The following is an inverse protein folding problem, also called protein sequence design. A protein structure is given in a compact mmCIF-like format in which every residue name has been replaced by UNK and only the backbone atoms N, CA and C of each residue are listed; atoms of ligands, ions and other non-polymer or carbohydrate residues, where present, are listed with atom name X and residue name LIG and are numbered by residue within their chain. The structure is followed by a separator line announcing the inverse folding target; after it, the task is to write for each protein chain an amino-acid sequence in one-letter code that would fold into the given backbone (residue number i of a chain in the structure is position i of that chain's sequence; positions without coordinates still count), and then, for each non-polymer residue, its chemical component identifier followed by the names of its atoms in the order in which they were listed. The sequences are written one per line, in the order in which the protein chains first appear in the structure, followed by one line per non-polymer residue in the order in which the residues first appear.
data_IF_196121592863
#
_entry.id   IF_196121592863
#
_cell.length_a   1.000
_cell.length_b   1.000
_cell.length_c   1.000
_cell.angle_alpha   90.00
_cell.angle_beta   90.00
_cell.angle_gamma   90.00
#
_symmetry.space_group_name_H-M   'P 1'
#
loop_
_entity.id
_entity.type
_entity.pdbx_description
1 polymer ?
#
# COMPACT_ATOMS: atom_id res chain seq x y z
N UNK A 1 0.76 -8.71 -2.98
CA UNK A 1 0.96 -9.98 -2.66
C UNK A 1 3.06 -9.87 -2.16
N UNK A 2 3.18 -10.90 -1.01
CA UNK A 2 4.22 -10.61 -0.04
C UNK A 2 5.25 -11.62 -0.77
N UNK A 3 6.40 -11.29 -0.78
CA UNK A 3 7.31 -12.52 -1.13
C UNK A 3 7.19 -13.60 -1.15
N UNK A 4 7.79 -14.47 -2.47
CA UNK A 4 7.44 -15.76 -2.94
C UNK A 4 7.89 -16.50 -3.47
N UNK A 5 8.16 -17.88 -4.52
CA UNK A 5 8.70 -18.04 -5.17
C UNK A 5 7.77 -17.92 -6.18
N UNK A 6 8.51 -17.44 -8.01
CA UNK A 6 7.77 -16.84 -9.00
C UNK A 6 6.70 -17.54 -9.33
N UNK A 7 6.83 -19.10 -9.34
CA UNK A 7 5.61 -19.82 -9.42
C UNK A 7 4.40 -19.76 -9.01
N UNK A 8 4.63 -19.18 -7.17
CA UNK A 8 3.83 -18.69 -6.88
C UNK A 8 2.97 -17.63 -6.92
N UNK A 9 3.82 -16.58 -7.26
CA UNK A 9 3.47 -15.01 -7.58
C UNK A 9 2.71 -14.80 -8.82
N UNK A 10 2.82 -16.08 -9.74
CA UNK A 10 2.58 -16.26 -11.19
C UNK A 10 0.88 -16.95 -10.90
N UNK A 11 0.56 -17.94 -9.63
CA UNK A 11 -0.68 -18.90 -9.17
C UNK A 11 -1.61 -17.34 -9.05
N UNK A 12 -0.89 -16.42 -7.58
CA UNK A 12 -1.82 -15.83 -7.41
C UNK A 12 -2.24 -14.93 -8.15
N UNK A 13 -1.26 -14.36 -9.09
CA UNK A 13 -1.49 -13.08 -10.86
C UNK A 13 -3.10 -13.42 -11.17
N UNK A 14 -3.05 -15.24 -11.39
CA UNK A 14 -4.15 -15.75 -12.68
C UNK A 14 -5.12 -15.80 -11.80
N UNK A 15 -5.01 -16.59 -10.06
CA UNK A 15 -5.99 -16.23 -9.08
C UNK A 15 -7.03 -14.89 -8.98
N UNK A 16 -6.09 -13.71 -9.13
CA UNK A 16 -6.54 -12.29 -8.68
C UNK A 16 -7.56 -12.21 -10.45
N UNK A 17 -6.63 -12.32 -11.20
CA UNK A 17 -7.39 -12.10 -13.00
C UNK A 17 -8.74 -12.69 -12.75
N UNK A 18 -8.97 -13.89 -12.30
CA UNK A 18 -9.60 -15.00 -12.88
C UNK A 18 -11.21 -14.65 -11.38
N UNK A 19 -10.65 -13.70 -10.64
CA UNK A 19 -11.89 -13.46 -9.64
C UNK A 19 -12.40 -12.59 -10.29
N UNK A 20 -14.02 -12.92 -9.91
CA UNK A 20 -15.36 -12.38 -10.47
C UNK A 20 -16.27 -11.69 -9.50
N UNK A 21 -16.70 -10.51 -9.38
CA UNK A 21 -18.01 -10.16 -8.65
C UNK A 21 -16.33 -9.10 -7.04
N UNK A 22 -17.96 -8.29 -6.63
CA UNK A 22 -16.87 -7.35 -5.71
C UNK A 22 -16.39 -6.54 -5.82
N UNK A 23 -15.24 -5.82 -5.06
CA UNK A 23 -14.78 -4.75 -5.81
C UNK A 23 -13.69 -4.62 -7.52
N UNK A 24 -13.75 -3.67 -8.01
CA UNK A 24 -12.64 -3.68 -9.27
C UNK A 24 -11.55 -3.69 -9.36
N UNK A 25 -10.80 -4.32 -9.42
CA UNK A 25 -9.08 -4.69 -9.71
C UNK A 25 -8.74 -3.57 -10.54
N UNK A 26 -8.28 -2.55 -10.30
CA UNK A 26 -7.63 -1.69 -10.85
C UNK A 26 -5.61 -1.82 -11.08
N UNK A 27 -5.18 -2.73 -10.35
CA UNK A 27 -4.03 -3.40 -10.83
C UNK A 27 -3.65 -4.59 -9.19
N UNK A 28 -2.12 -4.76 -9.56
CA UNK A 28 -1.70 -5.80 -8.55
C UNK A 28 -0.24 -5.15 -8.07
N UNK A 29 -0.22 -5.01 -6.59
CA UNK A 29 1.04 -4.71 -6.11
C UNK A 29 1.38 -5.68 -5.26
N UNK A 30 3.07 -6.09 -6.28
CA UNK A 30 3.86 -6.92 -5.55
C UNK A 30 4.47 -6.46 -4.63
N UNK A 31 4.22 -7.07 -3.39
CA UNK A 31 5.39 -6.27 -2.19
C UNK A 31 6.37 -7.72 -1.83
N UNK A 32 7.80 -7.29 -2.36
CA UNK A 32 9.08 -8.22 -2.40
C UNK A 32 8.68 -8.90 -3.80
N UNK A 33 9.79 -9.94 -3.95
CA UNK A 33 11.02 -10.35 -3.34
C UNK A 33 12.44 -9.22 -2.94
N UNK A 34 12.02 -8.32 -3.93
CA UNK A 34 12.97 -7.42 -4.19
C UNK A 34 13.32 -6.05 -3.14
N UNK A 35 13.21 -6.35 -2.16
CA UNK A 35 13.27 -5.40 -0.77
C UNK A 35 14.52 -6.17 -0.01
N UNK A 36 14.80 -5.03 1.18
CA UNK A 36 16.28 -5.31 1.82
C UNK A 36 15.89 -7.17 2.77
N UNK A 37 16.96 -7.32 3.15
CA UNK A 37 16.72 -8.37 4.44
C UNK A 37 16.08 -8.42 5.73
N UNK A 38 17.25 -7.20 5.98
CA UNK A 38 17.19 -6.12 7.65
C UNK A 38 15.76 -5.46 7.66
N UNK A 39 15.43 -5.13 6.66
CA UNK A 39 13.96 -4.89 6.62
C UNK A 39 12.71 -5.68 6.24
N UNK A 40 12.96 -6.93 6.27
CA UNK A 40 12.22 -7.87 5.65
C UNK A 40 10.67 -8.14 6.26
N UNK A 41 10.12 -7.32 7.57
CA UNK A 41 9.25 -7.15 8.61
C UNK A 41 9.13 -8.92 8.61
N UNK A 42 7.60 -9.41 8.24
CA UNK A 42 7.15 -10.67 8.45
C UNK A 42 7.59 -11.52 6.73
N UNK A 43 8.52 -10.96 5.85
CA UNK A 43 8.38 -11.70 4.91
C UNK A 43 9.76 -13.04 4.92
N UNK A 44 9.65 -13.99 4.22
CA UNK A 44 10.56 -15.08 4.36
C UNK A 44 11.52 -14.70 3.77
N UNK A 45 12.68 -14.62 4.93
CA UNK A 45 14.19 -14.16 3.77
C UNK A 45 14.58 -14.87 2.46
N UNK A 46 14.26 -16.31 2.84
CA UNK A 46 14.70 -17.01 1.47
C UNK A 46 14.32 -16.79 0.48
N UNK A 47 13.27 -16.12 0.34
CA UNK A 47 12.62 -15.94 -0.70
C UNK A 47 13.02 -14.55 -1.40
N UNK A 48 13.42 -13.40 -0.72
CA UNK A 48 14.33 -12.60 -0.89
C UNK A 48 15.59 -12.38 -1.79
N UNK A 49 15.60 -11.39 -3.20
CA UNK A 49 16.37 -11.65 -4.07
C UNK A 49 16.58 -10.35 -4.83
N UNK A 50 17.57 -10.07 -5.08
CA UNK A 50 18.09 -9.16 -5.92
C UNK A 50 17.08 -8.21 -6.86
N UNK A 51 16.45 -7.77 -7.39
CA UNK A 51 15.71 -6.96 -9.08
C UNK A 51 16.32 -7.13 -9.88
N UNK A 52 16.13 -8.08 -10.76
CA UNK A 52 15.92 -8.40 -12.52
C UNK A 52 14.84 -8.08 -13.24
N UNK A 53 15.13 -7.14 -13.98
CA UNK A 53 14.37 -6.78 -15.09
C UNK A 53 13.83 -7.78 -15.70
N UNK A 54 14.19 -8.87 -16.07
CA UNK A 54 14.24 -9.73 -17.01
C UNK A 54 12.93 -10.99 -16.35
N UNK A 55 13.17 -11.10 -14.70
CA UNK A 55 11.75 -11.58 -14.16
C UNK A 55 10.69 -10.55 -14.02
N UNK A 56 10.82 -8.87 -13.44
CA UNK A 56 10.15 -8.59 -13.52
C UNK A 56 9.13 -8.01 -14.65
N UNK A 57 9.59 -8.07 -15.57
CA UNK A 57 9.06 -8.16 -17.06
C UNK A 57 8.22 -8.96 -17.52
N UNK A 58 8.56 -10.43 -17.09
CA UNK A 58 7.74 -11.44 -16.79
C UNK A 58 6.34 -11.15 -16.00
N UNK A 59 6.34 -10.78 -14.54
CA UNK A 59 5.72 -10.31 -13.74
C UNK A 59 4.81 -9.48 -14.45
N UNK A 60 5.09 -8.51 -15.28
CA UNK A 60 4.11 -6.98 -15.71
C UNK A 60 3.14 -7.44 -16.69
N UNK A 61 4.04 -8.62 -17.93
CA UNK A 61 3.29 -9.19 -18.82
C UNK A 61 2.00 -9.66 -18.57
N UNK A 62 2.33 -10.88 -17.43
CA UNK A 62 1.55 -11.78 -16.83
C UNK A 62 0.00 -10.57 -15.98
N UNK A 63 -0.09 -9.56 -15.21
CA UNK A 63 -0.43 -8.93 -14.40
C UNK A 63 -1.47 -8.16 -16.18
N UNK A 64 -0.80 -7.98 -16.94
CA UNK A 64 -1.54 -7.03 -17.88
C UNK A 64 -2.89 -7.55 -18.30
N UNK A 65 -4.05 -6.99 -18.97
CA UNK A 65 -4.18 -5.36 -18.84
C UNK A 65 -3.96 -4.63 -17.45
N UNK A 66 -4.25 -5.16 -16.34
CA UNK A 66 -3.80 -4.45 -14.86
C UNK A 66 -2.98 -3.59 -14.97
N UNK A 67 -2.99 -2.87 -13.85
CA UNK A 67 -1.30 -2.26 -13.13
C UNK A 67 -0.96 -3.22 -12.48
N UNK A 68 0.75 -2.89 -12.92
CA UNK A 68 1.32 -3.61 -11.98
C UNK A 68 2.15 -2.56 -10.82
N UNK A 69 2.05 -2.45 -9.78
CA UNK A 69 2.87 -1.47 -8.71
C UNK A 69 3.97 -2.84 -7.89
N UNK A 70 4.77 -1.96 -7.78
CA UNK A 70 5.92 -2.88 -7.14
C UNK A 70 6.69 -2.19 -5.51
N UNK A 71 7.10 -2.71 -4.93
CA UNK A 71 7.48 -2.50 -4.10
C UNK A 71 8.84 -2.42 -3.75
N UNK A 72 10.07 -1.77 -3.65
CA UNK A 72 11.49 -2.07 -4.31
C UNK A 72 12.30 -1.35 -3.09
N UNK A 73 13.36 -2.00 -2.77
CA UNK A 73 14.11 -1.71 -1.81
C UNK A 73 15.27 -0.92 -2.76
N UNK A 74 15.38 0.42 -2.75
CA UNK A 74 15.88 1.07 -3.76
C UNK A 74 17.86 0.42 -3.73
N UNK A 75 17.97 0.45 -2.36
CA UNK A 75 19.57 0.45 -2.32
C UNK A 75 20.39 -1.22 -3.15
N UNK A 76 19.02 -1.49 -3.42
CA UNK A 76 19.68 -2.95 -4.30
C UNK A 76 19.32 -2.75 -5.89
N UNK A 77 18.76 -1.14 -6.71
CA UNK A 77 18.69 -1.35 -8.01
C UNK A 77 20.20 -0.62 -7.97
N UNK A 78 21.24 0.16 -7.12
CA UNK A 78 22.38 0.71 -7.18
C UNK A 78 23.12 -0.03 -7.71
N UNK A 79 22.73 -1.54 -8.08
CA UNK A 79 23.90 -2.49 -9.16
C UNK A 79 23.80 -2.43 -10.44
N UNK A 80 23.44 -1.65 -10.82
CA UNK A 80 23.43 -0.84 -11.94
C UNK A 80 22.62 -1.13 -13.19
N UNK A 81 21.84 -1.80 -13.14
CA UNK A 81 20.75 -2.18 -13.92
C UNK A 81 19.43 -1.39 -13.95
N UNK A 82 18.82 -0.31 -13.22
CA UNK A 82 18.56 1.19 -13.47
C UNK A 82 16.75 0.01 -13.17
N UNK A 83 16.54 -1.10 -12.36
CA UNK A 83 15.58 -1.35 -12.50
C UNK A 83 14.05 -0.66 -12.44
N UNK A 84 14.38 0.31 -11.49
CA UNK A 84 13.37 1.35 -11.24
C UNK A 84 12.79 1.74 -12.69
N UNK A 85 13.85 2.63 -13.31
CA UNK A 85 13.45 3.03 -14.10
C UNK A 85 12.59 2.95 -15.64
N UNK A 86 13.40 0.93 -15.54
CA UNK A 86 13.14 0.15 -16.48
C UNK A 86 11.43 -0.34 -16.05
N UNK A 87 10.88 -0.60 -15.30
CA UNK A 87 9.53 -0.84 -14.64
C UNK A 87 8.93 0.29 -15.17
N UNK A 88 9.29 1.55 -15.06
CA UNK A 88 8.18 2.99 -15.44
C UNK A 88 8.00 3.13 -16.32
N UNK A 89 9.28 2.69 -17.15
CA UNK A 89 9.03 2.73 -18.89
C UNK A 89 8.28 2.07 -19.75
N UNK A 90 8.11 0.85 -18.93
CA UNK A 90 7.02 -0.87 -19.02
C UNK A 90 5.84 0.04 -18.93
N UNK A 91 5.50 0.99 -18.33
CA UNK A 91 4.20 1.33 -17.58
C UNK A 91 3.63 1.01 -16.22
N UNK A 92 4.49 0.16 -15.55
CA UNK A 92 5.05 -0.15 -14.22
C UNK A 92 4.51 0.95 -13.28
N UNK A 93 4.37 1.24 -12.03
CA UNK A 93 4.83 2.06 -10.97
C UNK A 93 5.75 1.28 -9.72
N UNK A 94 6.52 1.99 -8.87
CA UNK A 94 7.29 1.78 -8.07
C UNK A 94 6.98 2.46 -6.74
N UNK A 95 6.58 1.77 -5.25
CA UNK A 95 7.07 2.35 -4.29
C UNK A 95 7.84 1.80 -3.29
N UNK A 96 8.51 2.66 -2.42
CA UNK A 96 9.88 2.72 -2.03
C UNK A 96 9.79 2.09 -0.53
N UNK A 97 10.11 1.12 -0.20
CA UNK A 97 9.44 -0.21 0.91
C UNK A 97 10.53 -1.34 1.35
N UNK A 98 10.37 -1.70 2.74
CA UNK A 98 11.25 -2.27 3.37
C UNK A 98 12.45 -2.15 3.05
N UNK A 99 13.21 -0.97 3.05
CA UNK A 99 14.45 -0.42 2.91
C UNK A 99 15.01 0.05 4.11
N UNK A 100 16.76 0.16 3.90
CA UNK A 100 17.54 0.71 4.58
C UNK A 100 18.33 2.03 4.33
N UNK A 101 17.79 2.35 3.01
CA UNK A 101 18.16 3.22 2.07
C UNK A 101 18.14 4.19 2.94
N UNK A 102 19.60 5.15 2.42
CA UNK A 102 19.84 6.24 2.94
C UNK A 102 18.57 7.79 2.05
N UNK A 103 19.04 8.71 2.31
CA UNK A 103 18.17 9.71 1.91
C UNK A 103 18.84 10.34 0.17
N UNK A 104 19.89 9.78 -0.08
CA UNK A 104 20.25 10.20 -1.60
C UNK A 104 20.11 8.89 -2.17
N UNK A 105 20.05 7.87 -1.83
CA UNK A 105 19.44 6.60 -2.53
C UNK A 105 18.15 6.86 -2.63
N UNK A 106 17.37 7.45 -1.80
CA UNK A 106 16.07 7.64 -2.46
C UNK A 106 15.90 8.95 -2.89
N UNK A 107 16.75 9.48 -3.09
CA UNK A 107 16.62 10.73 -3.91
C UNK A 107 16.77 10.24 -5.23
N UNK A 108 17.84 9.48 -5.89
CA UNK A 108 17.98 8.20 -7.30
C UNK A 108 16.42 8.05 -7.77
N UNK A 109 16.18 6.96 -6.46
CA UNK A 109 14.94 6.24 -6.61
C UNK A 109 13.81 7.53 -7.43
N UNK A 110 13.11 8.40 -6.71
CA UNK A 110 12.64 9.08 -7.07
C UNK A 110 12.47 9.99 -8.54
N UNK A 111 14.37 10.00 -9.10
CA UNK A 111 14.61 10.66 -9.96
C UNK A 111 14.31 9.60 -11.30
N UNK A 112 14.58 8.31 -10.96
CA UNK A 112 14.38 7.12 -11.64
C UNK A 112 12.72 6.90 -11.63
N UNK A 113 12.16 7.55 -11.43
CA UNK A 113 10.34 7.91 -11.31
C UNK A 113 9.68 6.58 -10.37
N UNK A 114 10.03 6.16 -9.37
CA UNK A 114 9.77 6.03 -7.90
C UNK A 114 8.47 6.81 -7.85
N UNK A 115 7.04 6.53 -7.40
CA UNK A 115 5.91 7.30 -6.57
C UNK A 115 5.52 7.64 -5.51
N UNK A 116 5.39 6.48 -4.90
CA UNK A 116 5.21 6.08 -3.74
C UNK A 116 6.40 5.94 -2.57
N UNK A 117 6.12 5.77 -0.92
CA UNK A 117 6.39 4.98 -0.42
C UNK A 117 5.32 4.15 0.46
N UNK A 118 5.83 3.19 0.30
CA UNK A 118 5.14 2.00 0.83
C UNK A 118 4.97 1.83 2.64
N UNK A 119 3.71 1.85 2.88
CA UNK A 119 3.34 1.44 4.19
C UNK A 119 4.28 2.57 5.02
N UNK A 120 4.41 3.68 4.65
CA UNK A 120 5.69 4.36 5.35
C UNK A 120 6.21 4.60 7.00
N UNK A 121 7.22 4.64 7.42
CA UNK A 121 7.48 3.93 8.81
C UNK A 121 7.95 2.62 9.03
N UNK A 122 6.66 1.64 8.45
CA UNK A 122 6.94 0.45 8.90
C UNK A 122 7.89 0.17 7.80
N UNK A 123 8.96 -0.75 8.59
CA UNK A 123 10.11 -1.37 7.88
C UNK A 123 10.95 -0.67 7.19
N UNK A 124 11.03 0.57 7.51
CA UNK A 124 12.02 1.62 6.88
C UNK A 124 13.21 2.38 7.65
N UNK A 125 14.55 2.46 6.96
CA UNK A 125 15.38 3.53 7.62
C UNK A 125 14.76 4.31 8.59
N UNK A 126 15.14 4.79 9.79
CA UNK A 126 14.38 5.75 10.37
C UNK A 126 15.12 7.15 9.85
N UNK A 127 13.77 8.18 10.38
CA UNK A 127 13.98 9.65 10.69
C UNK A 127 14.45 10.09 11.60
N UNK A 128 15.95 10.60 11.30
CA UNK A 128 17.08 10.97 11.99
C UNK A 128 17.57 12.51 11.71
N UNK A 129 17.52 13.73 12.54
CA UNK A 129 17.58 14.49 12.53
C UNK A 129 19.05 14.86 11.45
N UNK A 130 19.92 14.23 11.38
CA UNK A 130 20.94 14.37 10.36
C UNK A 130 21.26 13.14 9.58
N UNK A 131 20.37 12.20 9.44
CA UNK A 131 20.12 11.35 8.38
C UNK A 131 18.44 10.65 8.14
N UNK A 132 18.06 10.89 7.32
CA UNK A 132 16.99 11.48 7.26
C UNK A 132 15.86 10.06 6.98
N UNK A 133 17.03 9.17 6.36
CA UNK A 133 16.54 7.88 6.34
C UNK A 133 15.06 7.89 4.64
N UNK A 134 14.17 6.31 4.69
CA UNK A 134 13.72 6.73 3.40
C UNK A 134 11.92 7.21 4.44
N UNK A 135 12.43 7.16 5.69
CA UNK A 135 11.13 7.69 6.57
C UNK A 135 10.93 9.20 6.65
N UNK A 136 12.32 9.93 6.87
CA UNK A 136 12.24 11.44 6.37
C UNK A 136 12.13 11.64 5.27
N UNK A 137 12.33 11.35 4.28
CA UNK A 137 12.38 11.27 3.01
C UNK A 137 10.51 11.01 2.40
N UNK A 138 9.93 10.27 2.50
CA UNK A 138 8.51 10.19 2.50
C UNK A 138 7.88 11.72 3.12
N UNK A 139 8.35 11.75 4.18
CA UNK A 139 8.02 13.40 4.66
C UNK A 139 8.01 14.55 3.93
N UNK A 140 9.39 14.50 3.16
CA UNK A 140 10.09 15.91 2.86
C UNK A 140 9.92 16.00 1.52
N UNK A 141 9.31 15.01 0.61
CA UNK A 141 8.89 15.22 -1.05
C UNK A 141 7.80 15.10 -1.47
N UNK A 142 7.30 15.54 -2.66
CA UNK A 142 6.18 14.92 -2.95
C UNK A 142 5.73 14.16 -3.85
N UNK A 143 6.53 12.71 -3.44
CA UNK A 143 6.16 11.52 -3.21
C UNK A 143 4.71 10.90 -2.95
N UNK A 144 4.36 10.40 -3.44
CA UNK A 144 2.50 9.95 -2.47
C UNK A 144 3.45 9.07 -1.57
N UNK A 145 2.60 9.21 0.10
CA UNK A 145 2.95 8.34 1.08
C UNK A 145 1.90 7.78 1.58
N UNK A 146 1.84 6.45 1.35
CA UNK A 146 0.80 5.26 2.44
C UNK A 146 0.97 5.38 3.54
N UNK A 147 -0.21 5.44 4.59
CA UNK A 147 -0.18 4.97 6.08
C UNK A 147 -1.02 4.20 6.38
N UNK A 148 -0.95 3.49 7.34
CA UNK A 148 -2.02 2.54 8.02
C UNK A 148 -2.06 3.22 9.00
N UNK A 149 -3.38 3.58 9.18
CA UNK A 149 -4.10 4.51 10.35
C UNK A 149 -4.64 3.24 11.25
N UNK A 150 -4.24 2.77 11.80
CA UNK A 150 -4.88 1.74 12.52
C UNK A 150 -4.71 2.00 14.04
N UNK A 151 -3.69 2.84 14.73
CA UNK A 151 -3.49 3.18 15.99
C UNK A 151 -2.48 2.04 16.53
N UNK A 152 -1.98 0.92 15.52
CA UNK A 152 -1.07 -0.06 16.09
C UNK A 152 0.06 -0.18 15.39
N UNK A 153 0.25 -0.15 14.05
CA UNK A 153 1.71 -0.05 13.17
C UNK A 153 2.33 1.61 13.29
N UNK A 154 1.16 2.94 13.78
CA UNK A 154 1.83 4.00 13.83
C UNK A 154 0.81 5.14 15.06
N UNK A 155 1.53 5.56 16.23
CA UNK A 155 0.87 6.52 17.03
C UNK A 155 0.15 7.52 16.53
N UNK A 156 -0.75 7.48 17.28
CA UNK A 156 -1.76 8.58 16.34
C UNK A 156 -0.86 10.29 16.49
N UNK A 157 0.05 10.49 17.18
CA UNK A 157 0.87 11.53 17.04
C UNK A 157 1.86 11.50 16.12
N UNK A 158 2.35 10.29 15.45
CA UNK A 158 3.41 10.22 14.25
C UNK A 158 1.99 10.54 13.36
N UNK A 159 0.96 9.78 13.10
CA UNK A 159 0.03 10.24 11.89
C UNK A 159 -0.23 11.77 11.41
N UNK A 160 -0.57 12.35 13.18
CA UNK A 160 -0.78 13.77 12.93
C UNK A 160 0.36 14.33 12.05
N UNK A 161 1.45 14.11 13.02
CA UNK A 161 2.89 14.82 11.89
C UNK A 161 2.97 14.96 10.45
N UNK A 162 2.68 13.40 10.36
CA UNK A 162 3.12 13.11 8.50
C UNK A 162 2.20 13.62 7.84
N UNK A 163 1.12 13.61 8.25
CA UNK A 163 -0.51 14.35 7.34
C UNK A 163 -0.09 15.44 7.35
N UNK A 164 0.50 16.51 8.74
CA UNK A 164 0.79 18.25 8.48
C UNK A 164 1.85 18.23 7.59
N UNK A 165 2.51 17.36 7.61
CA UNK A 165 4.17 17.32 6.57
C UNK A 165 4.04 17.20 5.06
N UNK A 166 2.67 16.30 4.84
CA UNK A 166 2.45 16.01 3.52
C UNK A 166 1.60 17.19 2.73
N UNK A 167 0.35 17.70 3.73
CA UNK A 167 -0.20 19.15 3.27
C UNK A 167 -0.23 19.97 2.49
N UNK A 168 1.52 20.77 2.74
CA UNK A 168 2.42 21.18 1.59
C UNK A 168 2.11 20.91 0.31
N UNK A 169 2.37 19.68 0.26
CA UNK A 169 2.44 18.60 -1.18
C UNK A 169 0.99 18.49 -2.23
N UNK A 170 -0.27 18.85 -1.27
CA UNK A 170 -1.45 18.66 -1.60
C UNK A 170 -1.74 16.93 -1.32
N UNK A 171 -2.18 16.28 -1.93
CA UNK A 171 -3.00 15.00 -1.76
C UNK A 171 -2.40 13.51 -2.03
N UNK A 172 -1.00 13.98 -1.13
CA UNK A 172 -0.13 13.03 -1.01
C UNK A 172 -0.04 12.13 -0.04
N UNK A 173 -0.55 12.34 0.91
CA UNK A 173 -1.01 11.23 1.73
C UNK A 173 -2.42 10.21 1.47
N UNK A 174 -1.78 8.63 1.38
CA UNK A 174 -2.74 7.58 1.09
C UNK A 174 -2.90 6.90 2.95
N UNK A 175 -4.16 6.60 2.49
CA UNK A 175 -4.61 5.40 3.61
C UNK A 175 -4.69 4.34 2.89
N UNK A 176 -4.00 3.45 3.03
CA UNK A 176 -4.03 2.24 3.08
C UNK A 176 -4.35 1.13 4.21
N UNK A 177 -5.09 -0.24 4.04
CA UNK A 177 -5.40 -1.03 5.12
C UNK A 177 -3.84 -1.63 5.48
N UNK A 178 -3.41 -2.13 4.49
CA UNK A 178 -2.40 -3.49 4.50
C UNK A 178 -2.95 -4.77 4.89
N UNK A 179 -3.93 -5.15 4.56
CA UNK A 179 -5.12 -6.27 5.22
C UNK A 179 -3.97 -7.48 5.15
N UNK A 180 -4.08 -8.22 6.24
CA UNK A 180 -4.16 -9.91 6.00
C UNK A 180 -5.12 -10.46 5.63
N UNK A 181 -5.26 -11.71 5.31
CA UNK A 181 -6.08 -12.53 4.85
C UNK A 181 -7.53 -13.05 6.00
N UNK A 182 -7.11 -13.15 7.15
CA UNK A 182 -7.76 -12.80 8.63
C UNK A 182 -8.58 -11.87 8.89
N UNK A 183 -8.24 -10.52 8.28
CA UNK A 183 -9.02 -9.54 8.23
C UNK A 183 -10.68 -9.40 8.39
N UNK A 184 -11.51 -8.80 9.68
CA UNK A 184 -12.90 -9.32 9.60
C UNK A 184 -13.32 -10.74 10.10
N UNK A 185 -12.13 -11.66 10.50
CA UNK A 185 -12.28 -13.09 11.25
C UNK A 185 -12.67 -12.75 12.85
N UNK A 186 -12.89 -13.29 13.83
CA UNK A 186 -12.68 -13.73 14.98
C UNK A 186 -11.02 -13.82 15.56
N UNK A 187 -10.66 -12.98 16.80
CA UNK A 187 -9.92 -13.27 17.49
C UNK A 187 -9.13 -14.60 17.38
N UNK A 188 -8.21 -15.03 17.02
CA UNK A 188 -7.63 -16.41 16.87
C UNK A 188 -6.22 -17.00 15.90
N UNK A 189 -5.59 -17.86 16.72
CA UNK A 189 -4.61 -18.09 15.47
C UNK A 189 -4.81 -18.43 14.06
N UNK A 190 -3.92 -17.83 13.22
CA UNK A 190 -4.34 -18.30 11.75
C UNK A 190 -2.45 -18.59 11.06
N UNK A 191 -2.72 -18.20 9.67
CA UNK A 191 -1.21 -18.82 8.81
C UNK A 191 -1.44 -17.76 7.76
N UNK A 192 -0.35 -17.15 7.25
CA UNK A 192 -0.02 -16.56 6.38
C UNK A 192 0.97 -17.56 5.39
N UNK A 193 0.45 -18.07 4.79
CA UNK A 193 1.86 -19.02 3.62
C UNK A 193 2.69 -19.56 4.04
N UNK A 194 2.74 -19.93 5.50
CA UNK A 194 2.96 -20.84 6.46
C UNK A 194 4.31 -19.87 7.50
N UNK A 195 3.18 -18.49 7.36
CA UNK A 195 3.37 -17.61 8.90
C UNK A 195 3.01 -17.55 9.59
N UNK A 196 3.22 -18.63 10.66
CA UNK A 196 1.57 -18.55 12.12
C UNK A 196 1.61 -17.16 12.80
N UNK A 197 0.21 -16.76 12.86
CA UNK A 197 0.49 -15.40 13.55
C UNK A 197 -0.74 -15.70 14.98
N UNK A 198 -1.19 -14.77 15.49
CA UNK A 198 -2.09 -14.24 16.29
C UNK A 198 -2.77 -13.14 15.97
N UNK A 199 -4.31 -12.85 15.79
CA UNK A 199 -4.75 -11.99 15.57
C UNK A 199 -5.74 -11.53 16.93
N UNK A 200 -5.42 -10.62 17.62
CA UNK A 200 -5.86 -10.07 18.85
C UNK A 200 -6.38 -8.95 18.92
N UNK A 201 -7.61 -8.91 19.07
CA UNK A 201 -8.25 -6.95 18.74
C UNK A 201 -7.38 -6.38 17.81
N UNK A 202 -7.77 -7.10 16.65
CA UNK A 202 -7.14 -5.67 15.59
C UNK A 202 -5.41 -6.02 15.21
N UNK A 203 -4.62 -6.26 16.06
CA UNK A 203 -2.97 -6.50 15.99
C UNK A 203 -2.93 -7.85 15.84
N UNK A 204 -2.29 -8.19 14.59
CA UNK A 204 -1.81 -9.61 14.26
C UNK A 204 -0.42 -9.60 14.01
N UNK A 205 0.17 -10.74 15.03
CA UNK A 205 2.02 -11.00 15.01
C UNK A 205 1.77 -12.68 15.19
N UNK A 206 3.61 -12.58 14.81
CA UNK A 206 4.12 -13.83 15.27
C UNK A 206 4.31 -13.91 16.22
N UNK A 207 4.81 -14.71 16.86
CA UNK A 207 5.21 -15.63 17.90
C UNK A 207 6.35 -14.64 18.89
N UNK A 208 7.08 -14.31 17.77
CA UNK A 208 8.20 -13.39 17.72
C UNK A 208 7.79 -11.77 18.02
N UNK A 209 6.49 -11.41 18.14
CA UNK A 209 6.25 -10.03 18.15
C UNK A 209 6.24 -9.20 16.91
N UNK A 210 6.80 -9.85 15.68
CA UNK A 210 6.86 -8.99 14.33
C UNK A 210 5.00 -8.88 14.20
N UNK A 211 4.75 -7.83 13.14
CA UNK A 211 3.32 -7.12 13.06
C UNK A 211 3.18 -8.03 11.62
N UNK A 212 2.17 -8.45 10.97
CA UNK A 212 2.00 -9.73 9.57
C UNK A 212 1.40 -8.50 8.77
N UNK A 213 0.88 -7.34 9.21
CA UNK A 213 0.17 -6.43 8.03
C UNK A 213 -1.28 -6.30 9.51
N UNK A 214 -2.79 -5.67 8.89
CA UNK A 214 -3.13 -5.08 9.54
C UNK A 214 -4.89 -6.15 9.53
N UNK A 215 -5.69 -5.61 10.17
CA UNK A 215 -7.15 -6.51 10.17
C UNK A 215 -8.09 -5.29 10.22
N UNK A 216 -7.29 -3.92 9.80
CA UNK A 216 -7.98 -2.79 9.63
C UNK A 216 -8.60 -2.56 8.35
N UNK A 217 -10.15 -1.86 8.23
CA UNK A 217 -10.89 -1.50 7.14
C UNK A 217 -10.55 0.27 5.83
N UNK A 218 -11.10 0.62 5.50
CA UNK A 218 -11.07 2.01 5.13
C UNK A 218 -11.67 2.90 6.04
N UNK A 219 -13.37 2.51 6.17
CA UNK A 219 -13.85 3.32 7.13
C UNK A 219 -13.14 3.78 8.07
N UNK A 220 -12.59 2.63 8.88
CA UNK A 220 -11.87 2.49 9.92
C UNK A 220 -10.93 3.18 10.07
N UNK A 221 -9.83 3.25 8.87
CA UNK A 221 -8.85 4.28 8.87
C UNK A 221 -8.70 5.62 8.53
N UNK A 222 -9.94 6.28 8.10
CA UNK A 222 -10.52 7.41 7.86
C UNK A 222 -11.44 7.96 9.11
N UNK A 223 -12.23 7.53 9.95
CA UNK A 223 -12.62 8.04 11.37
C UNK A 223 -11.34 7.97 12.33
N UNK A 224 -10.44 6.92 12.01
CA UNK A 224 -9.20 7.52 12.64
C UNK A 224 -8.22 8.53 12.45
N UNK A 225 -8.21 8.77 11.03
CA UNK A 225 -7.27 9.52 10.28
C UNK A 225 -8.01 10.77 10.98
N UNK A 226 -9.62 11.03 10.98
CA UNK A 226 -10.09 12.40 11.57
C UNK A 226 -9.86 12.72 12.54
N UNK A 227 -9.72 11.45 13.38
CA UNK A 227 -9.71 11.75 15.26
C UNK A 227 -8.50 12.17 15.27
N UNK A 228 -7.33 11.34 14.94
CA UNK A 228 -6.01 11.62 14.93
C UNK A 228 -5.30 12.69 14.28
N UNK A 229 -6.17 13.72 13.52
CA UNK A 229 -5.52 14.57 12.81
C UNK A 229 -6.71 15.41 13.28
N UNK A 230 -7.72 16.02 13.83
CA UNK A 230 -8.89 17.10 13.98
C UNK A 230 -8.72 17.55 12.89
N UNK A 231 -9.20 16.45 11.84
CA UNK A 231 -10.11 16.78 10.70
C UNK A 231 -10.81 16.52 9.61
N UNK A 232 -11.85 17.23 9.44
CA UNK A 232 -13.29 17.00 9.01
C UNK A 232 -13.33 15.51 7.73
N UNK A 233 -13.97 15.33 7.58
CA UNK A 233 -14.48 13.57 7.03
C UNK A 233 -14.14 14.30 5.43
N UNK A 234 -14.17 15.29 4.71
CA UNK A 234 -13.99 15.77 3.66
C UNK A 234 -12.48 15.83 3.13
N UNK A 235 -11.78 16.21 4.57
CA UNK A 235 -10.46 15.73 3.99
C UNK A 235 -9.73 14.76 4.02
N UNK A 236 -10.21 13.74 5.17
CA UNK A 236 -9.83 12.34 5.35
C UNK A 236 -10.60 11.25 3.94
N UNK A 237 -11.59 11.64 3.51
CA UNK A 237 -12.52 11.22 2.00
C UNK A 237 -11.09 11.44 0.86
N UNK A 238 -10.45 11.98 1.37
CA UNK A 238 -9.57 12.56 -0.36
C UNK A 238 -8.12 11.59 0.11
N UNK A 239 -8.09 11.50 0.85
CA UNK A 239 -6.66 10.41 1.81
C UNK A 239 -6.90 9.16 1.06
N UNK A 240 -8.54 8.49 0.98
CA UNK A 240 -9.07 6.88 0.63
C UNK A 240 -9.61 7.31 -0.76
N UNK A 241 -9.95 8.09 -1.59
CA UNK A 241 -10.41 8.68 -2.73
C UNK A 241 -9.57 8.95 -3.76
N UNK A 242 -9.04 10.36 -3.90
CA UNK A 242 -8.25 11.08 -4.94
C UNK A 242 -7.00 10.42 -4.73
N UNK A 243 -6.26 10.70 -3.69
CA UNK A 243 -4.74 10.05 -3.49
C UNK A 243 -5.02 8.84 -4.10
N UNK A 244 -4.94 7.98 -3.55
CA UNK A 244 -4.87 6.18 -3.62
C UNK A 244 -4.95 6.36 -5.77
N UNK A 245 -5.76 7.19 -5.94
CA UNK A 245 -6.25 6.67 -7.77
C UNK A 245 -4.99 8.07 -8.53
N UNK A 246 -4.81 8.87 -7.51
CA UNK A 246 -3.56 9.81 -8.19
C UNK A 246 -2.38 8.94 -8.56
N UNK A 247 -2.46 8.01 -7.17
CA UNK A 247 -0.78 7.53 -7.27
C UNK A 247 -0.78 6.72 -7.79
N UNK A 248 -2.47 5.54 -8.41
CA UNK A 248 -2.03 4.38 -9.45
C UNK A 248 -2.75 4.79 -10.72
N UNK A 249 -3.00 6.63 -10.74
CA UNK A 249 -2.57 6.73 -12.32
C UNK A 249 -4.08 6.18 -12.68
N UNK A 250 -5.01 6.23 -12.01
CA UNK A 250 -6.33 6.08 -12.37
C UNK A 250 -7.46 7.45 -12.25
N UNK A 251 -7.50 8.20 -11.82
CA UNK A 251 -7.83 9.24 -11.51
C UNK A 251 -8.82 9.83 -12.33
N UNK A 252 -8.43 9.83 -14.15
CA UNK A 252 -9.05 10.40 -15.12
C UNK A 252 -10.57 9.39 -14.96
N UNK A 253 -10.25 7.53 -14.17
CA UNK A 253 -11.61 7.35 -14.59
C UNK A 253 -12.26 7.07 -12.52
N UNK A 254 -11.32 7.11 -11.97
CA UNK A 254 -12.39 6.87 -10.65
C UNK A 254 -11.25 8.01 -9.38
N UNK A 255 -11.92 7.97 -8.51
CA UNK A 255 -11.20 8.39 -7.45
C UNK A 255 -12.16 9.69 -6.80
N UNK A 256 -13.31 9.62 -7.67
CA UNK A 256 -14.57 11.57 -7.74
C UNK A 256 -15.79 10.71 -8.37
N UNK A 257 -16.65 11.70 -7.74
CA UNK A 257 -17.82 11.83 -8.21
C UNK A 257 -18.34 12.70 -9.40
N UNK A 258 -17.13 13.34 -10.49
CA UNK A 258 -17.37 13.81 -11.39
C UNK A 258 -17.69 13.29 -12.52
N UNK A 259 -18.96 13.81 -13.66
CA UNK A 259 -19.17 13.49 -14.42
C UNK A 259 -18.01 12.93 -15.55
N UNK A 260 -18.24 11.58 -15.98
CA UNK A 260 -17.33 10.84 -17.42
C UNK A 260 -16.23 9.85 -16.34
N UNK A 261 -16.30 9.86 -15.06
CA UNK A 261 -15.75 8.63 -14.12
C UNK A 261 -16.65 7.59 -14.10
N UNK A 262 -16.38 6.75 -13.55
CA UNK A 262 -16.85 5.61 -13.29
C UNK A 262 -17.79 5.50 -11.86
N UNK A 263 -18.87 4.86 -12.26
CA UNK A 263 -19.66 5.18 -10.96
C UNK A 263 -19.61 4.19 -9.81
N UNK A 264 -18.62 4.01 -9.45
CA UNK A 264 -18.27 3.07 -8.11
C UNK A 264 -18.13 3.63 -7.20
N UNK A 265 -19.88 3.72 -6.49
CA UNK A 265 -20.28 4.85 -5.31
C UNK A 265 -20.49 3.89 -4.24
N UNK A 266 -19.80 4.18 -2.39
CA UNK A 266 -20.03 3.55 -1.77
C UNK A 266 -21.32 4.97 -0.87
N UNK A 267 -22.44 4.12 -0.19
CA UNK A 267 -23.39 5.22 0.75
C UNK A 267 -23.00 4.94 1.83
N UNK A 268 -22.63 5.61 2.79
CA UNK A 268 -22.36 5.35 4.46
C UNK A 268 -23.48 5.99 4.73
N UNK A 269 -23.47 5.62 6.43
CA UNK A 269 -24.20 6.25 7.35
C UNK A 269 -23.50 7.36 7.86
N UNK A 270 -23.95 8.41 9.07
CA UNK A 270 -23.03 9.49 9.62
C UNK A 270 -21.62 8.86 10.24
N UNK A 271 -21.43 7.73 10.27
CA UNK A 271 -20.46 6.91 11.20
C UNK A 271 -19.74 5.56 10.01
N UNK A 272 -19.87 6.12 8.65
CA UNK A 272 -19.15 5.35 7.90
C UNK A 272 -19.75 3.79 7.90
N UNK A 273 -20.93 3.29 8.21
CA UNK A 273 -21.35 2.08 8.59
C UNK A 273 -21.88 2.19 6.44
N UNK A 274 -21.14 1.10 5.93
CA UNK A 274 -21.58 0.90 4.70
C UNK A 274 -22.89 0.76 4.96
N UNK A 275 -24.20 0.85 3.44
CA UNK A 275 -25.61 0.96 3.27
C UNK A 275 -25.73 0.21 2.40
N UNK A 276 -24.76 0.91 0.65
CA UNK A 276 -24.97 0.39 -0.50
C UNK A 276 -23.56 0.54 -1.13
N UNK A 277 -23.34 -0.36 -1.93
CA UNK A 277 -21.90 -0.32 -2.74
C UNK A 277 -22.56 -0.03 -4.01
N UNK A 278 -22.24 0.47 -4.93
CA UNK A 278 -22.48 0.16 -6.67
C UNK A 278 -20.80 0.06 -7.14
N UNK A 279 -20.92 -0.79 -8.06
CA UNK A 279 -19.60 -0.99 -8.68
C UNK A 279 -19.81 -1.00 -10.29
N UNK A 280 -19.42 0.00 -11.44
CA UNK A 280 -19.82 -0.07 -12.33
C UNK A 280 -21.05 0.42 -12.85
N UNK A 281 -21.84 1.42 -11.88
CA UNK A 281 -23.22 1.36 -12.14
C UNK A 281 -23.99 0.66 -11.39
N UNK A 282 -23.50 -0.72 -11.27
CA UNK A 282 -24.43 -1.27 -10.31
C UNK A 282 -24.50 -1.90 -8.97
N UNK A 283 -25.38 -2.00 -8.38
CA UNK A 283 -25.78 -2.33 -6.83
C UNK A 283 -25.29 -3.91 -6.62
N UNK A 284 -24.08 -3.82 -6.25
CA UNK A 284 -23.35 -5.09 -5.56
C UNK A 284 -23.69 -5.34 -4.11
N UNK A 285 -24.21 -4.45 -3.26
CA UNK A 285 -24.13 -4.79 -1.73
C UNK A 285 -25.27 -3.78 -1.19
N UNK A 286 -26.09 -4.07 -0.64
CA UNK A 286 -27.06 -3.21 -0.18
C UNK A 286 -27.35 -4.18 1.36
N UNK A 287 -27.41 -3.48 2.74
CA UNK A 287 -27.25 -3.97 3.92
C UNK A 287 -28.99 -4.01 4.11
N UNK A 288 -29.10 -5.25 4.26
CA UNK A 288 -30.70 -5.17 4.81
C UNK A 288 -30.88 -4.76 6.18
N UNK A 289 -32.40 -4.18 6.01
CA UNK A 289 -32.37 -3.33 7.48
C UNK A 289 -32.84 -4.35 8.26
#
# INVERSE_FOLDING_TARGET
MNTAPLDKIYRAIDTIKSAAGGAKFAGIHVEGPYIDKEKRGCHTESFIREPHFDEISQIIERIAPLHAHFTIAPEHDDKGEGVINKIVRSGGSVGIGHTGADAETVRRALADGAVSFTHTFNAMSEFRHREPGASGMALATAAFAEFICDGIHLAPETVEAAYNAKLRFGDKFVLITDSIPSAGLPDGDYDMNGIPFTLFRGKACTSAGTIVGSALDIPTAILNLMKFCDIPLEKALLCATKAPAEMAGIYDREGSLDIGKSADIVICDERLGIQKVIVSGIMVYERNN
#
